data_IF_513299940486
#
_entry.id   IF_513299940486
#
_cell.length_a   1.000
_cell.length_b   1.000
_cell.length_c   1.000
_cell.angle_alpha   90.00
_cell.angle_beta   90.00
_cell.angle_gamma   90.00
#
_symmetry.space_group_name_H-M   'P 1'
#
loop_
_entity.id
_entity.type
_entity.pdbx_description
1 polymer ?
#
# COMPACT_ATOMS: atom_id res chain seq x y z
N UNK A 1 -28.59 14.67 -26.42
CA UNK A 1 -29.54 14.10 -24.94
C UNK A 1 -30.65 15.27 -24.77
N UNK A 2 -31.43 13.97 -24.04
CA UNK A 2 -33.09 14.72 -23.67
C UNK A 2 -33.00 15.30 -22.48
N UNK A 3 -33.56 16.68 -22.08
CA UNK A 3 -33.07 17.38 -20.96
C UNK A 3 -34.62 17.53 -20.17
N UNK A 4 -34.56 17.84 -18.47
CA UNK A 4 -35.80 18.35 -18.02
C UNK A 4 -35.80 19.37 -17.85
N UNK A 5 -37.13 20.71 -18.33
CA UNK A 5 -36.33 21.42 -18.08
C UNK A 5 -37.49 22.26 -17.09
N UNK A 6 -37.01 23.28 -16.19
CA UNK A 6 -37.88 24.33 -15.14
C UNK A 6 -38.17 25.57 -15.74
N UNK A 7 -38.68 26.52 -15.16
CA UNK A 7 -39.11 28.19 -15.34
C UNK A 7 -39.04 28.36 -13.92
N UNK A 8 -37.70 29.52 -14.01
CA UNK A 8 -37.68 29.75 -12.45
C UNK A 8 -39.23 30.72 -12.52
N UNK A 9 -39.68 30.76 -11.21
CA UNK A 9 -40.76 31.39 -11.06
C UNK A 9 -42.31 31.08 -12.34
N UNK A 10 -42.25 29.95 -13.03
CA UNK A 10 -43.25 29.63 -13.92
C UNK A 10 -42.83 30.73 -15.14
N UNK A 11 -41.95 31.85 -15.40
CA UNK A 11 -41.40 32.30 -16.37
C UNK A 11 -40.72 31.21 -17.64
N UNK A 12 -41.40 31.34 -18.96
CA UNK A 12 -40.60 30.95 -20.07
C UNK A 12 -39.60 31.41 -20.52
N UNK A 13 -39.41 32.80 -20.27
CA UNK A 13 -38.07 33.05 -20.71
C UNK A 13 -36.73 32.79 -20.09
N UNK A 14 -37.09 32.21 -18.42
CA UNK A 14 -36.15 31.80 -17.56
C UNK A 14 -35.84 30.44 -17.46
N UNK A 15 -35.68 29.83 -18.90
CA UNK A 15 -35.61 28.43 -18.63
C UNK A 15 -34.46 27.94 -17.54
N UNK A 16 -34.53 26.70 -16.89
CA UNK A 16 -33.42 26.08 -16.14
C UNK A 16 -33.41 24.49 -16.47
N UNK A 17 -32.42 24.01 -17.03
CA UNK A 17 -32.10 22.85 -16.94
C UNK A 17 -32.17 22.08 -15.67
N UNK A 18 -32.72 21.09 -15.16
CA UNK A 18 -32.80 20.31 -13.57
C UNK A 18 -32.07 19.01 -13.94
N UNK A 19 -32.30 18.15 -15.01
CA UNK A 19 -31.88 17.09 -14.94
C UNK A 19 -32.21 16.87 -16.81
N UNK A 20 -31.52 15.35 -16.98
CA UNK A 20 -31.73 14.60 -18.16
C UNK A 20 -32.32 13.32 -18.05
N UNK A 21 -32.91 12.62 -18.99
CA UNK A 21 -33.09 11.41 -19.09
C UNK A 21 -32.74 10.78 -20.20
N UNK A 22 -32.65 9.45 -19.73
CA UNK A 22 -32.92 8.32 -20.92
C UNK A 22 -33.93 8.09 -22.09
N UNK A 23 -32.98 7.92 -23.21
CA UNK A 23 -34.32 7.60 -24.15
C UNK A 23 -33.55 6.41 -25.63
N UNK A 24 -34.40 6.35 -26.46
CA UNK A 24 -34.13 5.22 -27.40
C UNK A 24 -32.54 5.43 -28.27
N UNK A 25 -31.81 6.88 -28.00
CA UNK A 25 -30.92 7.01 -28.97
C UNK A 25 -29.56 7.23 -27.67
N UNK A 26 -30.21 7.76 -26.30
CA UNK A 26 -29.45 7.40 -25.53
C UNK A 26 -29.83 6.69 -24.40
N UNK A 27 -29.39 5.48 -24.14
CA UNK A 27 -30.01 4.35 -23.45
C UNK A 27 -29.43 4.70 -21.69
N UNK A 28 -29.97 3.90 -21.10
CA UNK A 28 -29.56 3.57 -19.52
C UNK A 28 -27.47 3.14 -19.91
N UNK A 29 -27.10 3.31 -18.78
CA UNK A 29 -25.65 2.77 -18.66
C UNK A 29 -25.86 1.05 -18.10
N UNK A 30 -26.73 0.72 -17.83
CA UNK A 30 -27.24 -0.56 -17.22
C UNK A 30 -28.09 -1.07 -18.16
N UNK A 31 -28.03 -2.53 -18.40
CA UNK A 31 -28.79 -3.23 -19.64
C UNK A 31 -30.21 -3.82 -18.47
N UNK A 32 -31.47 -3.41 -19.11
CA UNK A 32 -32.84 -3.16 -18.51
C UNK A 32 -33.42 -4.58 -19.17
N UNK A 33 -33.66 -5.30 -18.97
CA UNK A 33 -34.44 -5.58 -16.84
C UNK A 33 -33.27 -6.43 -16.32
N UNK A 34 -32.06 -6.86 -17.33
CA UNK A 34 -31.29 -7.42 -16.04
C UNK A 34 -31.10 -7.11 -15.21
N UNK A 35 -30.33 -5.68 -15.26
CA UNK A 35 -29.22 -5.20 -14.34
C UNK A 35 -30.50 -3.79 -13.53
N UNK A 36 -31.72 -4.53 -13.18
CA UNK A 36 -32.08 -3.57 -12.48
C UNK A 36 -31.89 -3.19 -11.02
N UNK A 37 -31.26 -3.83 -10.38
CA UNK A 37 -30.61 -3.66 -8.97
C UNK A 37 -29.08 -3.03 -9.09
N UNK A 38 -28.86 -2.41 -10.40
CA UNK A 38 -27.45 -1.18 -10.53
C UNK A 38 -27.75 0.23 -10.81
N UNK A 39 -27.28 0.76 -9.98
CA UNK A 39 -27.24 2.48 -10.08
C UNK A 39 -26.02 3.10 -10.35
N UNK A 40 -25.61 3.78 -10.49
CA UNK A 40 -24.85 4.62 -10.25
C UNK A 40 -24.07 5.87 -10.99
N UNK A 41 -23.12 6.42 -11.14
CA UNK A 41 -22.38 7.49 -11.88
C UNK A 41 -21.67 7.23 -13.25
N UNK A 42 -21.73 7.44 -14.33
CA UNK A 42 -20.68 6.57 -15.34
C UNK A 42 -20.69 8.04 -16.33
N UNK A 43 -19.41 7.82 -16.23
CA UNK A 43 -18.81 8.87 -17.15
C UNK A 43 -18.34 8.22 -18.55
N UNK A 44 -18.10 9.37 -19.28
CA UNK A 44 -17.03 8.66 -20.60
C UNK A 44 -15.61 9.82 -20.81
N UNK A 45 -14.46 9.41 -20.93
CA UNK A 45 -13.39 10.44 -21.56
C UNK A 45 -13.85 11.09 -22.61
N UNK A 46 -13.68 11.72 -22.36
CA UNK A 46 -14.16 13.26 -23.38
C UNK A 46 -12.69 13.21 -25.08
N UNK A 47 -13.17 13.86 -25.84
CA UNK A 47 -12.35 13.50 -27.47
C UNK A 47 -12.00 12.55 -27.82
N UNK A 48 -13.08 11.35 -28.52
CA UNK A 48 -12.58 10.18 -28.91
C UNK A 48 -12.65 8.81 -27.76
N UNK A 49 -13.44 9.30 -26.85
CA UNK A 49 -13.20 8.07 -25.79
C UNK A 49 -14.13 7.15 -26.42
N UNK A 50 -14.14 5.95 -26.15
CA UNK A 50 -15.41 5.01 -26.26
C UNK A 50 -15.89 4.56 -25.40
N UNK A 51 -16.27 3.35 -25.76
CA UNK A 51 -17.46 2.44 -24.49
C UNK A 51 -17.00 2.22 -23.17
N UNK A 52 -15.31 1.93 -23.62
CA UNK A 52 -14.67 1.22 -22.67
C UNK A 52 -13.55 2.42 -21.31
N UNK A 53 -13.89 3.25 -22.23
CA UNK A 53 -13.34 4.40 -21.40
C UNK A 53 -13.95 5.46 -20.41
N UNK A 54 -14.00 5.14 -19.39
CA UNK A 54 -14.97 5.35 -17.86
C UNK A 54 -14.43 5.87 -16.76
N UNK A 55 -15.04 6.87 -16.23
CA UNK A 55 -14.85 6.60 -14.41
C UNK A 55 -16.31 5.77 -14.34
N UNK A 56 -16.41 5.28 -13.53
CA UNK A 56 -17.57 4.70 -11.97
C UNK A 56 -17.92 4.40 -10.78
N UNK A 57 -18.73 5.60 -10.55
CA UNK A 57 -19.32 4.30 -9.39
C UNK A 57 -20.45 4.00 -9.45
N UNK A 58 -20.54 2.96 -8.81
CA UNK A 58 -21.28 1.85 -9.02
C UNK A 58 -21.81 1.22 -7.75
N UNK A 59 -23.48 0.85 -7.68
CA UNK A 59 -24.08 -0.19 -6.75
C UNK A 59 -25.15 -0.76 -6.93
N UNK A 60 -24.40 -1.81 -6.84
CA UNK A 60 -25.16 -3.33 -6.73
C UNK A 60 -26.16 -3.45 -5.65
N UNK A 61 -27.22 -3.52 -5.72
CA UNK A 61 -28.20 -3.97 -4.58
C UNK A 61 -29.07 -5.11 -4.57
N UNK A 62 -28.59 -6.20 -5.51
CA UNK A 62 -28.75 -7.62 -5.70
C UNK A 62 -28.50 -8.48 -4.37
N UNK A 63 -29.47 -8.87 -3.87
CA UNK A 63 -29.27 -9.51 -2.57
C UNK A 63 -28.36 -10.88 -2.45
N UNK A 64 -27.24 -10.92 -1.50
CA UNK A 64 -26.16 -11.70 -2.01
C UNK A 64 -25.51 -11.69 -2.75
N UNK A 65 -25.11 -10.23 -3.33
CA UNK A 65 -24.17 -10.26 -4.30
C UNK A 65 -24.10 -8.40 -4.45
N UNK A 66 -24.31 -7.58 -3.20
CA UNK A 66 -24.08 -6.29 -3.06
C UNK A 66 -22.85 -5.86 -3.25
N UNK A 67 -22.99 -5.00 -4.04
CA UNK A 67 -21.03 -4.62 -4.19
C UNK A 67 -21.18 -2.66 -4.30
N UNK A 68 -20.09 -2.30 -3.77
CA UNK A 68 -19.95 -0.61 -4.45
C UNK A 68 -18.30 -0.92 -4.93
N UNK A 69 -18.51 -0.36 -6.38
CA UNK A 69 -17.47 -0.34 -7.32
C UNK A 69 -16.89 1.13 -7.66
N UNK A 70 -15.82 1.15 -7.68
CA UNK A 70 -15.16 2.26 -7.79
C UNK A 70 -14.03 2.09 -8.91
N UNK A 71 -13.88 2.48 -10.06
CA UNK A 71 -13.08 2.70 -11.25
C UNK A 71 -13.11 4.06 -11.81
N UNK A 72 -11.41 3.68 -11.87
CA UNK A 72 -10.66 5.27 -12.51
C UNK A 72 -10.02 4.78 -13.94
N UNK A 73 -10.40 5.20 -14.77
CA UNK A 73 -9.46 4.92 -16.30
C UNK A 73 -8.39 4.89 -16.18
N UNK A 74 -7.92 5.97 -15.52
CA UNK A 74 -6.10 5.84 -15.24
C UNK A 74 -5.76 6.44 -13.96
N UNK A 75 -5.77 7.36 -13.08
CA UNK A 75 -5.40 7.76 -11.96
C UNK A 75 -6.23 7.76 -10.99
N UNK A 76 -6.77 7.19 -9.82
CA UNK A 76 -7.21 7.62 -8.52
C UNK A 76 -6.60 7.89 -7.87
N UNK A 77 -6.80 9.02 -7.17
CA UNK A 77 -6.58 10.27 -6.06
C UNK A 77 -7.08 9.97 -4.73
N UNK A 78 -7.05 9.65 -3.64
CA UNK A 78 -7.48 10.35 -2.32
C UNK A 78 -6.81 10.82 -1.65
N UNK A 79 -7.47 12.10 -1.28
CA UNK A 79 -6.87 12.98 -0.40
C UNK A 79 -7.51 12.91 1.50
N UNK A 80 -7.28 12.98 2.52
CA UNK A 80 -8.26 13.33 3.46
C UNK A 80 -7.30 13.82 4.59
N UNK A 81 -7.33 15.15 4.70
CA UNK A 81 -7.01 16.31 5.41
C UNK A 81 -7.00 15.24 7.33
N UNK A 82 -7.83 14.97 7.99
CA UNK A 82 -7.78 14.27 8.88
C UNK A 82 -7.39 12.95 9.48
N UNK A 83 -8.35 11.74 9.24
CA UNK A 83 -8.24 10.58 9.54
C UNK A 83 -9.03 9.77 8.59
N UNK A 84 -8.60 8.72 8.02
CA UNK A 84 -9.20 7.69 7.44
C UNK A 84 -9.33 6.24 7.97
N UNK A 85 -10.20 5.94 8.25
CA UNK A 85 -10.41 4.70 9.16
C UNK A 85 -11.22 3.61 7.96
N UNK A 86 -10.15 2.02 8.48
CA UNK A 86 -11.09 1.20 7.03
C UNK A 86 -11.23 -0.32 7.98
N UNK A 87 -12.44 -0.79 8.05
CA UNK A 87 -12.95 -2.18 9.10
C UNK A 87 -12.87 -2.59 7.71
N UNK A 88 -12.61 -4.20 7.24
CA UNK A 88 -12.90 -5.06 6.30
C UNK A 88 -13.53 -6.30 7.13
N UNK A 89 -14.14 -6.90 6.88
CA UNK A 89 -14.90 -7.76 8.09
C UNK A 89 -14.65 -9.20 7.64
N UNK A 90 -13.92 -9.18 6.56
CA UNK A 90 -13.14 -10.25 5.51
C UNK A 90 -11.78 -10.13 5.28
N UNK A 91 -11.57 -10.53 3.96
CA UNK A 91 -10.38 -10.63 3.53
C UNK A 91 -10.40 -8.88 2.61
N UNK A 92 -9.06 -8.84 2.95
CA UNK A 92 -8.33 -7.50 1.77
C UNK A 92 -7.53 -7.45 0.86
N UNK A 93 -7.35 -7.60 0.08
CA UNK A 93 -6.46 -8.02 -1.45
C UNK A 93 -5.75 -6.72 -2.20
N UNK A 94 -4.52 -6.51 -1.98
CA UNK A 94 -4.00 -5.10 -2.59
C UNK A 94 -3.08 -6.12 -3.68
N UNK A 95 -3.26 -5.83 -4.95
CA UNK A 95 -2.21 -6.31 -5.97
C UNK A 95 -2.09 -5.24 -7.16
N UNK A 96 -0.89 -4.87 -6.71
CA UNK A 96 0.75 -3.81 -7.56
C UNK A 96 0.94 -4.32 -8.54
N UNK A 97 0.97 -3.82 -9.78
CA UNK A 97 1.56 -4.33 -11.22
C UNK A 97 3.53 -3.57 -10.58
N UNK A 98 3.18 -2.67 -10.47
CA UNK A 98 4.70 -2.37 -10.17
C UNK A 98 5.38 -1.53 -8.81
N UNK A 99 5.86 -0.57 -8.28
CA UNK A 99 6.05 -0.15 -6.87
C UNK A 99 5.00 0.29 -6.02
N UNK A 100 4.96 -0.12 -4.70
CA UNK A 100 4.10 0.29 -3.51
C UNK A 100 5.37 1.23 -3.03
N UNK A 101 4.66 2.12 -2.63
CA UNK A 101 5.69 3.46 -2.17
C UNK A 101 5.17 3.93 -1.13
N UNK A 102 5.69 4.07 0.22
CA UNK A 102 4.73 4.38 1.57
C UNK A 102 5.89 5.21 2.24
N UNK A 103 5.69 6.41 2.50
CA UNK A 103 6.46 7.58 3.40
C UNK A 103 5.04 7.82 4.66
N UNK A 104 6.06 7.40 5.62
CA UNK A 104 5.37 7.66 6.95
C UNK A 104 6.30 8.33 7.96
N UNK A 105 5.58 9.29 8.79
CA UNK A 105 6.38 10.49 9.33
C UNK A 105 6.45 10.34 10.86
N UNK A 106 5.73 9.40 11.22
CA UNK A 106 5.34 8.96 12.30
C UNK A 106 5.49 7.58 12.40
N UNK A 107 4.89 6.90 13.52
CA UNK A 107 5.10 4.95 14.23
C UNK A 107 4.17 4.29 13.25
N UNK A 108 4.30 3.35 13.02
CA UNK A 108 3.76 1.99 12.45
C UNK A 108 3.69 0.99 13.04
N UNK A 109 2.65 0.44 13.75
CA UNK A 109 2.14 0.02 14.61
C UNK A 109 1.38 -1.51 13.82
N UNK A 110 2.24 -2.42 14.39
CA UNK A 110 1.25 -3.84 13.08
C UNK A 110 1.10 -5.10 14.35
N UNK A 111 -0.19 -5.36 14.01
CA UNK A 111 -0.49 -6.83 15.33
C UNK A 111 -0.70 -7.26 14.89
N UNK A 112 -0.51 -8.90 14.31
CA UNK A 112 -0.88 -10.01 13.63
C UNK A 112 -0.94 -10.97 14.05
N UNK A 113 -2.23 -11.73 14.54
CA UNK A 113 -2.61 -12.94 15.17
C UNK A 113 -2.15 -14.20 14.73
N UNK A 114 -1.75 -13.90 13.45
CA UNK A 114 -1.37 -15.20 12.55
C UNK A 114 -0.13 -14.95 11.90
N UNK A 115 0.84 -16.02 11.19
CA UNK A 115 1.60 -15.79 10.46
C UNK A 115 2.11 -13.97 9.65
N UNK A 116 3.13 -13.83 9.86
CA UNK A 116 3.15 -12.88 8.77
C UNK A 116 4.71 -13.84 7.86
N UNK A 117 4.30 -13.42 6.65
CA UNK A 117 4.44 -14.75 5.22
C UNK A 117 5.44 -13.77 3.91
N UNK A 118 6.65 -13.59 4.32
CA UNK A 118 7.38 -12.79 3.10
C UNK A 118 8.17 -12.95 2.27
N UNK A 119 7.94 -13.41 0.70
CA UNK A 119 8.93 -13.92 -0.04
C UNK A 119 9.27 -12.62 -0.87
N UNK A 120 10.40 -12.41 -0.80
CA UNK A 120 11.13 -11.57 -2.04
C UNK A 120 11.93 -12.29 -3.00
N UNK A 121 11.37 -11.63 -4.20
CA UNK A 121 12.34 -12.32 -5.57
C UNK A 121 13.93 -11.47 -5.58
N UNK A 122 14.31 -10.83 -4.93
CA UNK A 122 15.68 -9.70 -4.98
C UNK A 122 15.70 -9.65 -3.02
N UNK A 123 16.54 -8.85 -3.08
CA UNK A 123 17.13 -8.09 -1.55
C UNK A 123 16.44 -7.61 -0.33
N UNK A 124 16.11 -7.60 0.61
CA UNK A 124 15.59 -6.97 1.99
C UNK A 124 16.60 -5.88 2.19
N UNK A 125 16.23 -4.78 1.95
CA UNK A 125 17.26 -4.16 2.69
C UNK A 125 16.53 -2.97 4.05
N UNK A 126 17.04 -3.20 5.10
CA UNK A 126 16.43 -2.30 6.02
C UNK A 126 17.77 -1.59 6.97
N UNK A 127 17.51 -0.51 6.90
CA UNK A 127 18.35 0.63 7.64
C UNK A 127 17.49 0.81 8.76
N UNK A 128 18.20 0.65 10.11
CA UNK A 128 17.51 0.93 11.02
C UNK A 128 18.45 1.99 11.93
N UNK A 129 17.92 3.43 12.34
CA UNK A 129 18.85 4.51 12.92
C UNK A 129 19.45 4.58 14.59
N UNK A 130 18.63 3.68 15.01
CA UNK A 130 18.89 3.03 16.53
C UNK A 130 18.97 1.60 16.79
N UNK A 131 18.25 0.90 17.40
CA UNK A 131 18.13 -0.39 17.93
C UNK A 131 17.02 -1.47 16.59
N UNK A 132 17.95 -2.72 16.45
CA UNK A 132 16.83 -3.37 15.95
C UNK A 132 16.63 -4.77 16.98
N UNK A 133 15.39 -4.94 17.26
CA UNK A 133 15.11 -5.87 18.53
C UNK A 133 14.35 -7.02 18.41
N UNK A 134 14.48 -8.05 18.29
CA UNK A 134 14.03 -9.43 18.12
C UNK A 134 13.99 -10.41 18.85
N UNK A 135 12.80 -11.05 19.01
CA UNK A 135 12.30 -11.98 20.47
C UNK A 135 11.55 -13.07 19.78
N UNK A 136 11.95 -14.51 19.92
CA UNK A 136 11.51 -15.03 19.14
C UNK A 136 10.95 -16.54 20.05
N UNK A 137 10.22 -16.60 20.53
CA UNK A 137 9.67 -17.91 21.42
C UNK A 137 10.40 -19.00 20.89
N UNK A 138 10.38 -19.64 20.16
CA UNK A 138 11.03 -20.89 19.93
C UNK A 138 12.64 -20.81 19.27
N UNK A 139 12.62 -20.41 18.18
CA UNK A 139 13.70 -20.38 17.12
C UNK A 139 13.60 -19.35 16.47
N UNK A 140 14.85 -18.88 16.38
CA UNK A 140 15.74 -18.02 15.22
C UNK A 140 16.72 -19.24 14.03
N UNK A 141 16.31 -18.62 13.07
CA UNK A 141 16.92 -19.88 12.10
C UNK A 141 17.59 -18.82 10.80
N UNK A 142 18.81 -18.89 10.40
CA UNK A 142 19.27 -17.89 9.24
C UNK A 142 20.35 -18.83 8.70
N UNK A 143 19.88 -19.00 7.36
CA UNK A 143 20.72 -19.75 6.20
C UNK A 143 20.93 -18.79 4.91
N UNK A 144 22.51 -18.85 4.91
CA UNK A 144 22.66 -17.79 3.55
C UNK A 144 24.06 -18.79 2.74
N UNK A 145 23.73 -18.34 1.26
CA UNK A 145 24.48 -19.66 0.63
C UNK A 145 25.75 -19.49 0.47
N UNK A 146 26.15 -18.69 1.06
CA UNK A 146 27.56 -17.73 0.66
C UNK A 146 28.20 -17.02 1.83
N UNK A 147 27.59 -16.35 2.43
CA UNK A 147 28.12 -15.56 4.00
C UNK A 147 27.39 -15.11 4.77
N UNK A 148 27.43 -15.14 6.17
CA UNK A 148 27.00 -14.48 7.03
C UNK A 148 27.58 -13.35 7.76
N UNK A 149 27.59 -12.00 7.75
CA UNK A 149 28.80 -11.19 8.75
C UNK A 149 28.14 -10.43 9.44
N UNK A 150 28.57 -10.68 11.09
CA UNK A 150 27.87 -10.15 11.87
C UNK A 150 29.23 -9.18 12.21
N UNK A 151 29.07 -8.03 12.49
CA UNK A 151 29.83 -6.64 13.26
C UNK A 151 29.67 -6.06 13.73
N UNK A 152 29.87 -6.12 14.98
CA UNK A 152 29.62 -5.07 16.17
C UNK A 152 30.81 -3.73 16.23
N UNK A 153 30.65 -2.47 16.64
CA UNK A 153 32.10 -1.79 16.66
C UNK A 153 32.85 -2.04 18.42
N UNK A 154 31.98 -2.79 18.94
CA UNK A 154 32.36 -3.18 20.38
C UNK A 154 32.48 -4.33 20.82
N UNK A 155 31.39 -4.99 21.01
CA UNK A 155 30.85 -6.02 21.43
C UNK A 155 30.06 -7.01 20.52
N UNK A 156 30.42 -8.20 20.67
CA UNK A 156 29.60 -9.37 20.26
C UNK A 156 29.35 -10.20 21.19
N UNK A 157 28.23 -10.71 21.59
CA UNK A 157 28.13 -11.60 23.04
C UNK A 157 26.95 -12.90 21.87
N UNK A 158 27.55 -13.93 22.29
CA UNK A 158 27.00 -15.06 21.62
C UNK A 158 26.87 -16.09 22.89
N UNK A 159 25.68 -16.24 23.66
CA UNK A 159 25.00 -16.95 24.73
C UNK A 159 23.90 -17.81 24.54
N UNK A 160 24.84 -19.02 25.03
CA UNK A 160 23.46 -20.63 24.68
C UNK A 160 23.88 -21.15 26.12
N UNK A 161 22.36 -21.71 26.90
CA UNK A 161 21.81 -21.87 27.83
C UNK A 161 22.22 -23.55 28.31
N UNK A 162 22.55 -24.16 26.66
CA UNK A 162 22.87 -25.32 27.18
C UNK A 162 24.42 -25.76 26.22
N UNK A 163 24.11 -25.21 24.71
CA UNK A 163 25.59 -25.62 24.44
C UNK A 163 25.60 -24.52 23.12
N UNK A 164 27.16 -24.13 22.81
CA UNK A 164 27.15 -23.34 21.81
C UNK A 164 28.46 -24.17 20.96
N UNK A 165 28.53 -24.44 19.96
CA UNK A 165 29.10 -25.23 18.37
C UNK A 165 29.42 -23.85 17.43
N UNK A 166 31.04 -23.74 17.44
CA UNK A 166 31.48 -23.04 16.02
C UNK A 166 32.06 -24.35 14.93
N UNK A 167 31.59 -24.43 13.86
CA UNK A 167 31.72 -25.98 12.82
C UNK A 167 32.65 -25.40 11.69
N UNK A 168 33.16 -26.20 11.29
CA UNK A 168 33.72 -26.24 9.51
C UNK A 168 33.96 -27.22 9.42
N UNK A 169 33.14 -28.04 8.91
CA UNK A 169 33.51 -29.44 8.25
C UNK A 169 33.36 -30.29 9.18
N UNK A 170 34.68 -30.96 9.71
CA UNK A 170 35.21 -31.49 10.57
C UNK A 170 35.70 -30.89 11.67
N UNK A 171 36.39 -29.66 11.66
CA UNK A 171 36.82 -29.28 13.06
C UNK A 171 35.54 -28.08 13.35
N UNK A 172 35.59 -28.21 15.08
CA UNK A 172 35.11 -27.58 15.96
C UNK A 172 35.51 -27.21 17.29
N UNK A 173 34.66 -25.94 17.69
CA UNK A 173 34.48 -25.24 18.84
C UNK A 173 33.09 -26.12 19.94
N UNK A 174 33.25 -26.66 20.62
CA UNK A 174 32.53 -26.93 21.34
C UNK A 174 32.28 -26.70 22.73
N UNK A 175 30.62 -25.74 23.35
CA UNK A 175 31.05 -25.57 24.71
C UNK A 175 29.88 -25.65 25.45
N UNK A 176 29.52 -26.22 26.17
CA UNK A 176 28.97 -27.67 26.91
C UNK A 176 28.51 -27.72 27.97
N UNK A 177 27.99 -28.09 29.46
CA UNK A 177 28.39 -28.14 30.72
C UNK A 177 29.67 -28.92 31.35
N UNK A 178 29.89 -30.29 30.16
CA UNK A 178 31.23 -30.99 30.56
C UNK A 178 32.45 -30.71 30.25
N UNK A 179 32.04 -29.18 29.25
CA UNK A 179 33.58 -28.47 29.52
C UNK A 179 33.38 -27.53 27.91
N UNK A 180 35.07 -27.25 27.40
CA UNK A 180 34.90 -26.82 25.99
C UNK A 180 36.14 -27.69 25.18
N UNK A 181 35.56 -28.63 24.27
CA UNK A 181 36.08 -29.14 23.39
C UNK A 181 36.74 -28.33 21.91
N UNK A 182 37.92 -28.80 21.39
CA UNK A 182 38.39 -28.20 20.50
C UNK A 182 38.98 -28.76 20.07
N UNK A 183 38.33 -29.50 18.64
CA UNK A 183 39.09 -30.19 17.33
C UNK A 183 39.35 -29.85 16.37
N UNK A 184 40.87 -30.12 15.69
CA UNK A 184 40.73 -29.72 14.61
C UNK A 184 41.93 -30.81 13.99
N UNK A 185 42.15 -31.05 13.01
CA UNK A 185 43.75 -31.61 11.96
C UNK A 185 44.90 -30.89 12.49
N UNK A 186 44.75 -29.69 12.79
CA UNK A 186 45.72 -28.74 13.40
C UNK A 186 45.34 -27.92 14.37
N UNK A 187 45.79 -27.91 15.91
CA UNK A 187 45.20 -27.01 16.93
C UNK A 187 46.24 -25.74 16.95
N UNK A 188 46.94 -24.41 16.63
CA UNK A 188 47.85 -23.57 17.05
C UNK A 188 46.97 -22.99 18.24
N UNK A 189 48.04 -23.01 19.45
CA UNK A 189 47.02 -21.78 20.57
C UNK A 189 48.55 -20.94 20.61
N UNK A 190 48.03 -19.17 20.08
CA UNK A 190 48.87 -18.27 20.29
C UNK A 190 50.29 -18.16 19.50
N UNK A 191 49.65 -18.74 18.20
CA UNK A 191 50.58 -18.91 17.18
C UNK A 191 49.70 -18.83 15.59
N UNK A 192 50.19 -18.43 14.62
CA UNK A 192 50.22 -18.68 13.22
C UNK A 192 48.51 -18.23 13.04
N UNK A 193 48.52 -18.60 11.58
CA UNK A 193 46.81 -18.38 11.20
C UNK A 193 46.90 -17.09 10.70
N UNK A 194 45.23 -16.83 10.14
CA UNK A 194 44.71 -15.39 9.50
C UNK A 194 43.76 -15.40 9.87
N UNK A 195 42.86 -13.77 10.58
CA UNK A 195 41.30 -13.91 10.64
C UNK A 195 40.80 -13.70 8.67
N UNK A 196 39.80 -14.46 8.83
CA UNK A 196 38.75 -14.18 7.77
C UNK A 196 38.25 -12.74 8.13
N UNK A 197 38.16 -12.53 6.80
CA UNK A 197 36.93 -10.59 6.58
C UNK A 197 36.04 -11.14 5.66
N UNK A 198 35.05 -10.46 6.24
CA UNK A 198 33.56 -10.33 5.44
C UNK A 198 33.01 -8.90 4.62
N UNK A 199 31.91 -8.78 4.08
CA UNK A 199 31.71 -7.52 3.45
C UNK A 199 30.62 -7.10 4.24
N UNK A 200 30.77 -5.76 4.38
CA UNK A 200 30.10 -4.94 5.57
C UNK A 200 28.26 -4.80 4.90
N UNK A 201 27.46 -4.10 5.93
CA UNK A 201 26.56 -3.82 5.41
C UNK A 201 25.91 -2.78 4.51
N UNK A 202 25.31 -2.73 3.58
CA UNK A 202 25.21 -1.69 2.31
C UNK A 202 23.68 -1.65 1.80
N UNK A 203 22.85 -1.19 2.76
CA UNK A 203 21.49 -0.97 2.66
C UNK A 203 20.91 -0.10 1.53
N UNK A 204 20.25 -0.01 0.41
CA UNK A 204 19.96 0.90 -0.38
C UNK A 204 18.92 1.98 0.33
N UNK A 205 18.98 2.79 -0.56
CA UNK A 205 17.70 3.69 0.14
C UNK A 205 16.39 3.43 -0.46
N UNK A 206 15.22 3.35 -0.01
CA UNK A 206 14.25 3.69 -0.21
C UNK A 206 13.82 4.76 -1.52
N UNK A 207 12.91 4.59 -2.50
CA UNK A 207 12.21 5.39 -3.28
C UNK A 207 11.08 6.79 -2.51
N UNK A 208 11.45 8.11 -2.97
CA UNK A 208 10.05 8.61 -2.41
C UNK A 208 9.12 8.57 -2.93
N UNK A 209 7.98 8.22 -1.84
CA UNK A 209 6.50 8.38 -2.34
C UNK A 209 5.80 9.52 -3.18
N UNK A 210 5.20 9.75 -3.70
CA UNK A 210 4.54 11.14 -4.28
C UNK A 210 3.51 11.59 -3.23
N UNK A 211 3.24 13.10 -3.44
CA UNK A 211 2.45 13.66 -2.53
C UNK A 211 0.91 13.19 -3.56
N UNK A 212 0.01 13.34 -2.59
CA UNK A 212 -1.36 13.33 -2.95
C UNK A 212 -1.95 14.94 -3.80
N UNK A 213 -1.20 15.40 -4.58
CA UNK A 213 -1.23 16.98 -4.64
C UNK A 213 -3.31 16.64 -5.17
N UNK A 214 -3.64 17.15 -4.17
CA UNK A 214 -5.30 17.35 -3.95
C UNK A 214 -5.28 18.25 -5.78
N UNK A 215 -6.00 18.04 -6.48
CA UNK A 215 -6.68 19.08 -7.87
C UNK A 215 -6.69 20.93 -6.23
N UNK A 216 -6.03 21.60 -7.28
CA UNK A 216 -5.93 22.87 -6.78
C UNK A 216 -7.42 23.51 -6.74
N UNK A 217 -8.25 23.40 -5.97
CA UNK A 217 -9.85 23.54 -6.32
C UNK A 217 -10.12 25.28 -6.99
N UNK A 218 -10.46 24.99 -8.24
CA UNK A 218 -10.44 26.53 -8.77
C UNK A 218 -11.04 27.72 -8.13
N UNK A 219 -10.01 27.92 -7.97
CA UNK A 219 -10.28 29.65 -6.70
C UNK A 219 -11.56 30.20 -6.46
N UNK A 220 -11.73 29.89 -5.37
CA UNK A 220 -12.87 29.99 -4.23
C UNK A 220 -13.32 31.47 -4.41
N UNK A 221 -13.88 31.80 -5.72
CA UNK A 221 -14.75 33.03 -5.85
C UNK A 221 -15.89 32.95 -5.63
N UNK A 222 -16.61 32.94 -4.42
CA UNK A 222 -17.70 33.05 -4.01
C UNK A 222 -18.34 33.16 -5.28
N UNK A 223 -19.12 32.65 -5.70
CA UNK A 223 -20.60 32.90 -7.19
C UNK A 223 -20.81 34.10 -6.04
N UNK A 224 -20.85 35.10 -6.34
CA UNK A 224 -21.47 36.40 -6.53
C UNK A 224 -22.44 36.58 -6.89
N UNK A 225 -23.37 36.19 -6.73
CA UNK A 225 -24.93 37.01 -7.35
C UNK A 225 -25.41 37.57 -7.93
N UNK A 226 -24.98 37.97 -8.92
CA UNK A 226 -25.10 39.71 -9.47
C UNK A 226 -26.95 40.08 -9.36
N UNK A 227 -27.10 40.54 -8.31
CA UNK A 227 -28.63 40.98 -7.95
C UNK A 227 -28.87 41.47 -9.28
N UNK A 228 -29.44 41.18 -10.23
CA UNK A 228 -29.77 42.04 -11.05
C UNK A 228 -31.20 42.79 -10.46
N UNK A 229 -30.12 44.20 -10.06
CA UNK A 229 -31.31 45.58 -10.09
C UNK A 229 -32.23 45.64 -10.73
N UNK A 230 -34.12 45.55 -10.11
CA UNK A 230 -34.85 45.91 -10.81
C UNK A 230 -34.89 47.38 -10.78
N UNK A 231 -34.90 47.72 -12.08
CA UNK A 231 -35.02 49.09 -12.49
C UNK A 231 -36.70 49.15 -12.23
N UNK A 232 -37.16 49.74 -11.53
CA UNK A 232 -38.65 50.29 -11.39
C UNK A 232 -38.75 51.49 -12.46
N UNK A 233 -39.67 50.80 -13.36
CA UNK A 233 -40.35 52.26 -14.01
C UNK A 233 -41.60 51.99 -13.33
#
# INVERSE_FOLDING_TARGET
QEVVVDFLEGDPDWPLITGSVYNAENRPPYSLPSEKTRWGLKSRSSKGGGASNFNELRFEDKKGGEELYLHAEKDHTLHTKNKRTEFVGGESHLNVKKDVLHKLEADVHTDIAGDDMVKVGGGVHLQVGQDWQGKMGTRMAVDAGQEIHLKAGMTVVLEAGAQLTLKVGGNFIDINPAGVFIKGTMVMVNSGGSAGSGSGASPKAPKNAAKAEGSQGGTDKPLTRKAAALKSA
#
